data_IF_982696840505
#
_entry.id   IF_982696840505
#
_cell.length_a   1.000
_cell.length_b   1.000
_cell.length_c   1.000
_cell.angle_alpha   90.00
_cell.angle_beta   90.00
_cell.angle_gamma   90.00
#
_symmetry.space_group_name_H-M   'P 1'
#
loop_
_entity.id
_entity.type
_entity.pdbx_description
1 polymer ?
#
# COMPACT_ATOMS: atom_id res chain seq x y z
N UNK A 1 15.65 19.54 -25.02
CA UNK A 1 15.87 18.16 -24.65
C UNK A 1 14.93 18.50 -23.84
N UNK A 2 13.67 17.48 -23.72
CA UNK A 2 12.33 17.17 -23.52
C UNK A 2 12.72 16.99 -21.80
N UNK A 3 11.90 17.73 -21.23
CA UNK A 3 12.33 18.30 -19.10
C UNK A 3 11.41 16.83 -18.79
N UNK A 4 11.97 15.72 -18.27
CA UNK A 4 11.04 14.60 -17.73
C UNK A 4 10.39 14.81 -17.14
N UNK A 5 9.34 14.88 -16.91
CA UNK A 5 8.47 15.67 -15.54
C UNK A 5 8.44 14.09 -14.76
N UNK A 6 8.55 15.29 -13.04
CA UNK A 6 9.11 14.58 -12.12
C UNK A 6 7.62 14.56 -11.37
N UNK A 7 7.18 13.18 -10.36
CA UNK A 7 6.10 13.68 -9.79
C UNK A 7 6.29 13.38 -8.38
N UNK A 8 5.86 13.96 -7.02
CA UNK A 8 6.13 13.58 -5.82
C UNK A 8 4.57 13.20 -5.65
N UNK A 9 4.31 12.27 -4.61
CA UNK A 9 3.22 12.15 -4.06
C UNK A 9 3.12 12.58 -2.37
N UNK A 10 2.59 13.31 -2.45
CA UNK A 10 2.21 13.73 -0.41
C UNK A 10 0.44 12.86 -0.50
N UNK A 11 0.63 12.13 0.57
CA UNK A 11 -0.65 11.36 1.30
C UNK A 11 -0.45 10.54 1.81
N UNK A 12 -1.68 9.27 1.96
CA UNK A 12 -1.44 8.17 2.86
C UNK A 12 -0.71 6.79 2.65
N UNK A 13 0.30 6.86 3.52
CA UNK A 13 0.98 5.36 3.38
C UNK A 13 0.63 4.69 4.44
N UNK A 14 0.41 3.31 3.79
CA UNK A 14 -0.26 2.95 4.81
C UNK A 14 0.06 0.99 4.95
N UNK A 15 -0.09 -0.11 5.28
CA UNK A 15 -0.32 -1.66 5.19
C UNK A 15 -1.48 -2.35 5.13
N UNK A 16 -1.47 -2.62 3.95
CA UNK A 16 -2.89 -3.46 3.86
C UNK A 16 -3.34 -4.34 4.63
N UNK A 17 -4.11 -4.73 5.28
CA UNK A 17 -4.16 -6.46 5.98
C UNK A 17 -5.39 -6.94 5.01
N UNK A 18 -4.88 -7.93 4.15
CA UNK A 18 -5.48 -8.55 2.99
C UNK A 18 -5.63 -10.21 4.06
N UNK A 19 -7.46 -10.07 4.24
CA UNK A 19 -7.70 -11.61 4.91
C UNK A 19 -8.88 -12.17 3.69
N UNK A 20 -8.78 -13.27 3.71
CA UNK A 20 -8.83 -14.25 2.47
C UNK A 20 -10.38 -14.42 3.46
N UNK A 21 -11.42 -15.16 2.73
CA UNK A 21 -12.36 -16.01 3.76
C UNK A 21 -13.06 -16.25 2.43
N UNK A 22 -13.46 -17.89 2.40
CA UNK A 22 -14.88 -18.07 1.55
C UNK A 22 -16.37 -17.12 1.66
N UNK A 23 -16.66 -17.12 2.91
CA UNK A 23 -17.66 -16.06 2.82
C UNK A 23 -17.87 -15.37 4.28
N UNK A 24 -18.03 -14.07 4.13
CA UNK A 24 -18.35 -13.09 5.41
C UNK A 24 -18.87 -13.48 6.43
N UNK A 25 -18.67 -13.27 7.66
CA UNK A 25 -19.05 -13.49 9.06
C UNK A 25 -20.77 -12.70 8.72
N UNK A 26 -21.71 -13.06 9.52
CA UNK A 26 -22.66 -13.27 9.40
C UNK A 26 -22.98 -12.00 10.74
N UNK A 27 -23.65 -11.29 11.18
CA UNK A 27 -23.99 -10.31 12.35
C UNK A 27 -24.04 -11.17 13.80
N UNK A 28 -23.36 -10.85 13.66
CA UNK A 28 -22.53 -11.47 15.26
C UNK A 28 -21.79 -13.12 15.61
N UNK A 29 -21.50 -13.27 14.19
CA UNK A 29 -20.99 -14.57 13.64
C UNK A 29 -19.49 -14.63 13.71
N UNK A 30 -19.02 -15.83 13.42
CA UNK A 30 -17.38 -15.80 13.17
C UNK A 30 -17.58 -15.71 11.31
N UNK A 31 -16.18 -15.56 10.99
CA UNK A 31 -15.56 -16.40 9.74
C UNK A 31 -14.17 -16.95 9.98
N UNK A 32 -14.10 -18.16 9.09
CA UNK A 32 -12.62 -18.40 9.36
C UNK A 32 -11.61 -17.91 8.22
N UNK A 33 -10.27 -17.21 8.54
CA UNK A 33 -9.96 -16.89 7.50
C UNK A 33 -8.94 -17.72 6.99
N UNK A 34 -8.88 -18.11 5.47
CA UNK A 34 -7.98 -18.97 4.42
C UNK A 34 -6.62 -18.39 4.40
N UNK A 35 -6.36 -17.50 4.62
CA UNK A 35 -5.25 -16.43 4.43
C UNK A 35 -5.03 -14.83 4.82
N UNK A 36 -4.06 -15.15 5.43
CA UNK A 36 -3.39 -13.53 5.42
C UNK A 36 -2.67 -12.52 4.88
N UNK A 37 -2.41 -11.71 4.39
CA UNK A 37 -1.22 -11.20 3.30
C UNK A 37 -0.83 -9.50 4.27
N UNK A 38 0.36 -8.99 3.98
CA UNK A 38 0.24 -7.65 4.49
C UNK A 38 1.01 -7.47 3.04
N UNK A 39 0.72 -6.43 2.40
CA UNK A 39 0.94 -5.36 1.24
C UNK A 39 1.20 -4.12 1.87
N UNK A 40 2.33 -3.26 0.79
CA UNK A 40 2.14 -1.63 1.16
C UNK A 40 1.11 -1.37 0.48
N UNK A 41 0.26 -0.05 0.44
CA UNK A 41 -1.15 0.18 0.23
C UNK A 41 -1.29 1.65 0.93
N UNK A 42 -2.47 2.15 0.46
CA UNK A 42 -2.01 3.88 0.57
C UNK A 42 -2.13 4.55 -0.62
N UNK A 43 -3.42 5.31 -1.35
CA UNK A 43 -4.13 6.08 -2.50
C UNK A 43 -2.40 6.96 -3.34
N UNK A 44 -2.07 7.75 -2.48
CA UNK A 44 -1.18 7.80 -2.74
C UNK A 44 0.31 7.30 -3.27
N UNK A 45 0.66 6.12 -2.50
CA UNK A 45 1.43 4.90 -2.65
C UNK A 45 1.47 4.10 -4.00
N UNK A 46 -0.11 3.81 -3.90
CA UNK A 46 -0.54 3.26 -5.04
C UNK A 46 -0.76 3.95 -6.52
N UNK A 47 -0.73 5.14 -6.06
CA UNK A 47 -0.53 6.04 -7.64
C UNK A 47 0.69 5.87 -7.96
N UNK A 48 1.55 6.00 -7.03
CA UNK A 48 3.48 6.02 -7.18
C UNK A 48 4.28 5.27 -7.93
N UNK A 49 3.52 4.19 -7.36
CA UNK A 49 3.77 2.59 -8.04
C UNK A 49 3.10 2.77 -9.78
N UNK A 50 2.26 3.04 -9.67
CA UNK A 50 1.82 3.22 -11.05
C UNK A 50 2.80 3.97 -12.31
N UNK A 51 2.66 5.28 -11.19
CA UNK A 51 3.59 6.07 -12.20
C UNK A 51 4.71 5.69 -11.81
N UNK A 52 5.72 5.09 -10.85
CA UNK A 52 7.39 4.59 -11.60
C UNK A 52 7.00 3.44 -12.50
N UNK A 53 6.16 3.04 -12.68
CA UNK A 53 5.64 1.64 -13.73
C UNK A 53 5.65 2.16 -14.82
N UNK A 54 4.59 2.89 -15.26
CA UNK A 54 5.05 3.94 -16.78
C UNK A 54 6.37 4.78 -17.26
N UNK A 55 7.61 4.77 -16.08
CA UNK A 55 8.66 5.10 -16.44
C UNK A 55 8.84 6.92 -16.19
N UNK A 56 7.98 7.55 -15.36
CA UNK A 56 7.86 8.66 -14.53
C UNK A 56 8.05 8.81 -13.69
N UNK A 57 9.41 9.86 -13.56
CA UNK A 57 10.28 9.88 -12.45
C UNK A 57 9.60 10.33 -10.85
N UNK A 58 9.76 9.77 -10.00
CA UNK A 58 8.09 9.41 -8.99
C UNK A 58 8.90 9.12 -7.46
N UNK A 59 8.42 9.96 -6.94
CA UNK A 59 8.49 9.93 -5.29
C UNK A 59 7.33 9.82 -4.22
N UNK A 60 7.44 9.09 -3.01
CA UNK A 60 6.91 9.07 -1.99
C UNK A 60 7.08 10.17 -0.91
N UNK A 61 5.94 10.58 -0.27
CA UNK A 61 6.46 11.52 0.98
C UNK A 61 5.43 10.84 1.75
N UNK A 62 5.72 10.36 3.05
CA UNK A 62 5.07 10.19 3.94
C UNK A 62 5.85 9.64 5.46
N UNK A 63 4.66 9.60 6.06
CA UNK A 63 5.48 9.35 7.75
C UNK A 63 4.77 7.65 8.09
N UNK A 64 5.82 7.05 8.86
CA UNK A 64 5.98 5.43 8.48
C UNK A 64 6.42 5.44 10.23
N UNK A 65 5.47 4.35 10.93
CA UNK A 65 5.49 3.91 12.62
C UNK A 65 6.82 3.85 12.26
N UNK A 66 7.63 3.32 13.58
CA UNK A 66 8.67 2.66 13.73
C UNK A 66 8.40 1.21 14.86
N UNK A 67 7.64 0.61 13.67
CA UNK A 67 7.02 -0.49 13.98
C UNK A 67 7.34 -1.34 12.43
N UNK A 68 6.80 -3.12 13.22
CA UNK A 68 7.20 -4.02 11.75
C UNK A 68 6.60 -3.73 10.67
N UNK A 69 5.17 -2.75 10.83
CA UNK A 69 4.22 -2.57 9.61
C UNK A 69 5.03 -1.45 8.80
N UNK A 70 5.93 -0.53 9.57
CA UNK A 70 6.59 0.30 9.15
C UNK A 70 7.66 -0.25 8.28
N UNK A 71 8.73 -1.28 8.77
CA UNK A 71 9.97 -2.03 8.14
C UNK A 71 9.34 -2.86 7.22
N UNK A 72 8.06 -3.23 7.03
CA UNK A 72 7.52 -3.89 5.90
C UNK A 72 7.70 -2.94 4.68
N UNK A 73 6.69 -2.00 5.26
CA UNK A 73 6.38 -1.09 4.27
C UNK A 73 7.83 -0.55 3.37
N UNK A 74 8.86 -0.18 3.78
CA UNK A 74 10.38 0.33 3.33
C UNK A 74 10.62 -1.09 2.95
N UNK A 75 10.50 -2.34 2.84
CA UNK A 75 11.17 -3.49 1.93
C UNK A 75 10.57 -3.66 0.93
N UNK A 76 9.43 -3.34 0.57
CA UNK A 76 8.24 -3.31 -0.42
C UNK A 76 8.93 -2.15 -1.98
#
# INVERSE_FOLDING_TARGET
>A
MEQKKKVLSLGTVAMDVILETRELPKEDGFGFIDSERLVPGGSAANLSVALARYGIDTYQTGKIGDDKYGDEFRRG
#
